data_IF_733102884226
#
_entry.id   IF_733102884226
#
_cell.length_a   1.000
_cell.length_b   1.000
_cell.length_c   1.000
_cell.angle_alpha   90.00
_cell.angle_beta   90.00
_cell.angle_gamma   90.00
#
_symmetry.space_group_name_H-M   'P 1'
#
loop_
_entity.id
_entity.type
_entity.pdbx_description
1 polymer ?
#
# COMPACT_ATOMS: atom_id res chain seq x y z
N UNK A 1 -15.57 -20.33 5.50
CA UNK A 1 -15.54 -19.51 4.22
C UNK A 1 -15.20 -18.07 4.36
N UNK A 2 -14.07 -17.19 3.76
CA UNK A 2 -14.36 -15.89 3.86
C UNK A 2 -15.70 -15.27 3.43
N UNK A 3 -16.24 -14.67 3.78
CA UNK A 3 -17.87 -14.03 2.84
C UNK A 3 -16.82 -12.93 1.85
N UNK A 4 -17.64 -13.01 0.62
CA UNK A 4 -17.06 -12.17 -0.04
C UNK A 4 -17.94 -10.95 -0.52
N UNK A 5 -17.28 -9.68 0.00
CA UNK A 5 -17.80 -8.29 -0.65
C UNK A 5 -17.73 -7.77 -1.90
N UNK A 6 -17.19 -8.22 -2.71
CA UNK A 6 -16.94 -7.79 -4.16
C UNK A 6 -16.38 -8.85 -4.84
N UNK A 7 -16.85 -9.55 -5.87
CA UNK A 7 -16.77 -10.36 -7.23
C UNK A 7 -16.70 -10.00 -8.38
N UNK A 8 -15.13 -10.00 -9.12
CA UNK A 8 -15.38 -9.42 -10.49
C UNK A 8 -14.82 -10.75 -10.88
N UNK A 9 -15.55 -11.43 -12.60
CA UNK A 9 -14.98 -12.65 -12.68
C UNK A 9 -15.17 -12.45 -14.70
N UNK A 10 -14.22 -12.22 -15.03
CA UNK A 10 -13.94 -12.14 -16.36
C UNK A 10 -14.27 -11.27 -17.52
N UNK A 11 -14.76 -9.88 -16.06
CA UNK A 11 -15.20 -8.53 -17.09
C UNK A 11 -14.01 -8.05 -18.41
N UNK A 12 -14.99 -7.92 -18.93
CA UNK A 12 -14.55 -7.22 -20.68
C UNK A 12 -15.51 -5.88 -20.78
N UNK A 13 -14.74 -4.58 -20.98
CA UNK A 13 -15.44 -3.28 -21.36
C UNK A 13 -14.71 -2.82 -22.67
N UNK A 14 -15.30 -2.17 -23.74
CA UNK A 14 -14.77 -1.37 -24.57
C UNK A 14 -15.68 -0.30 -24.81
N UNK A 15 -15.64 0.53 -25.69
CA UNK A 15 -15.87 1.61 -25.79
C UNK A 15 -15.77 2.23 -27.27
N UNK A 16 -16.75 2.20 -28.37
CA UNK A 16 -16.68 2.77 -29.14
C UNK A 16 -16.40 4.77 -29.63
N UNK A 17 -15.59 4.98 -30.40
CA UNK A 17 -15.40 6.41 -30.64
C UNK A 17 -16.12 6.76 -31.36
N UNK A 18 -17.30 7.50 -31.83
CA UNK A 18 -18.21 8.09 -32.64
C UNK A 18 -17.17 8.06 -33.88
N UNK A 19 -16.44 8.98 -33.63
CA UNK A 19 -15.46 9.87 -35.01
C UNK A 19 -14.72 8.94 -35.76
N UNK A 20 -13.92 7.44 -35.32
CA UNK A 20 -12.98 6.95 -35.77
C UNK A 20 -13.59 5.26 -35.98
N UNK A 21 -14.97 5.19 -35.93
CA UNK A 21 -15.23 3.65 -35.71
C UNK A 21 -14.30 2.54 -34.99
N UNK A 22 -13.46 3.02 -34.26
CA UNK A 22 -12.58 2.16 -33.99
C UNK A 22 -13.20 1.55 -32.20
N UNK A 23 -13.19 0.54 -31.94
CA UNK A 23 -13.63 0.11 -30.81
C UNK A 23 -12.63 -0.58 -29.75
N UNK A 24 -11.85 0.44 -28.65
CA UNK A 24 -11.29 0.23 -27.93
C UNK A 24 -11.53 0.00 -26.51
N UNK A 25 -10.48 -1.14 -26.47
CA UNK A 25 -11.14 -2.41 -24.96
C UNK A 25 -10.70 -2.23 -24.01
N UNK A 26 -11.11 -1.15 -23.00
CA UNK A 26 -10.71 -0.99 -21.92
C UNK A 26 -10.08 -1.94 -20.54
N UNK A 27 -11.07 -2.95 -20.61
CA UNK A 27 -11.33 -4.19 -19.82
C UNK A 27 -10.94 -5.41 -20.62
N UNK A 28 -10.05 -6.07 -20.23
CA UNK A 28 -9.69 -7.60 -20.72
C UNK A 28 -9.90 -8.73 -20.18
N UNK A 29 -10.60 -8.68 -19.21
CA UNK A 29 -11.22 -10.23 -18.93
C UNK A 29 -10.60 -10.04 -17.30
N UNK A 30 -10.87 -8.72 -16.85
CA UNK A 30 -10.31 -8.99 -15.74
C UNK A 30 -11.51 -9.59 -14.18
N UNK A 31 -10.28 -10.54 -13.26
CA UNK A 31 -11.04 -11.37 -12.12
C UNK A 31 -10.58 -11.50 -10.78
N UNK A 32 -11.45 -10.73 -9.96
CA UNK A 32 -10.71 -10.19 -8.52
C UNK A 32 -12.02 -10.96 -7.44
N UNK A 33 -11.55 -11.50 -6.70
CA UNK A 33 -12.20 -10.95 -5.43
C UNK A 33 -11.82 -10.04 -3.71
N UNK A 34 -12.55 -9.28 -2.96
CA UNK A 34 -12.39 -8.81 -1.62
C UNK A 34 -13.05 -9.29 -1.16
N UNK A 35 -12.67 -9.75 0.06
CA UNK A 35 -13.16 -10.94 1.29
C UNK A 35 -13.92 -9.43 2.15
N UNK A 36 -14.59 -9.76 3.17
CA UNK A 36 -15.34 -8.63 4.50
C UNK A 36 -14.44 -8.32 5.07
N UNK A 37 -14.23 -6.97 5.78
CA UNK A 37 -12.77 -6.56 6.59
C UNK A 37 -11.81 -6.41 6.01
N UNK A 38 -11.55 -6.72 4.46
CA UNK A 38 -10.20 -6.71 3.87
C UNK A 38 -10.32 -4.99 3.08
N UNK A 39 -8.99 -4.27 3.15
CA UNK A 39 -8.79 -3.29 2.48
C UNK A 39 -8.26 -3.84 1.08
N UNK A 40 -8.54 -3.57 -0.05
CA UNK A 40 -8.20 -4.41 -1.01
C UNK A 40 -7.97 -2.77 -1.84
N UNK A 41 -6.28 -2.44 -2.40
CA UNK A 41 -5.79 -1.71 -3.57
C UNK A 41 -5.81 -2.33 -4.74
N UNK A 42 -6.81 -1.62 -6.13
CA UNK A 42 -6.74 -1.80 -7.39
C UNK A 42 -5.62 -0.93 -7.64
N UNK A 43 -4.17 -1.01 -7.79
CA UNK A 43 -3.41 -0.22 -8.40
C UNK A 43 -3.35 -0.36 -9.82
N UNK A 44 -2.47 0.74 -10.18
CA UNK A 44 -2.61 0.92 -11.96
C UNK A 44 -2.20 2.19 -12.48
N UNK A 45 -1.52 2.35 -13.28
CA UNK A 45 -1.28 3.68 -14.44
C UNK A 45 -2.42 4.23 -14.71
N UNK A 46 -2.86 5.90 -15.23
CA UNK A 46 -3.47 6.71 -15.24
C UNK A 46 -4.01 5.89 -17.20
N UNK A 47 -5.35 5.67 -16.77
CA UNK A 47 -5.89 4.64 -18.34
C UNK A 47 -5.77 3.33 -18.18
N UNK A 48 -5.37 2.59 -17.49
CA UNK A 48 -5.66 1.16 -16.81
C UNK A 48 -7.01 0.57 -16.95
N UNK A 49 -7.69 1.56 -17.11
CA UNK A 49 -9.12 1.24 -16.79
C UNK A 49 -9.77 1.01 -15.07
N UNK A 50 -9.63 1.80 -14.22
CA UNK A 50 -9.53 1.33 -12.70
C UNK A 50 -11.08 2.67 -12.88
N UNK A 51 -11.06 3.90 -12.92
CA UNK A 51 -12.40 4.11 -12.57
C UNK A 51 -13.24 3.55 -13.88
N UNK A 52 -13.11 2.75 -15.38
CA UNK A 52 -14.11 2.14 -15.71
C UNK A 52 -14.77 0.99 -14.61
N UNK A 53 -13.64 0.18 -14.13
CA UNK A 53 -14.49 -1.05 -12.85
C UNK A 53 -14.73 -0.50 -11.89
N UNK A 54 -14.41 0.77 -11.27
CA UNK A 54 -15.47 1.07 -10.29
C UNK A 54 -16.89 1.51 -10.77
N UNK A 55 -16.87 2.29 -12.31
CA UNK A 55 -18.36 2.86 -12.63
C UNK A 55 -18.81 1.46 -13.10
N UNK A 56 -18.14 0.50 -13.36
CA UNK A 56 -18.68 -0.62 -13.69
C UNK A 56 -19.19 -1.55 -12.46
N UNK A 57 -18.72 -1.99 -11.68
CA UNK A 57 -18.88 -2.01 -9.91
C UNK A 57 -20.30 -1.65 -9.94
N UNK A 58 -20.52 0.16 -9.66
CA UNK A 58 -21.17 0.62 -9.27
C UNK A 58 -22.73 0.38 -10.05
N UNK A 59 -22.84 -0.13 -11.47
CA UNK A 59 -23.81 -0.32 -12.42
C UNK A 59 -24.38 0.72 -12.94
N UNK A 60 -23.08 2.15 -13.16
CA UNK A 60 -23.42 3.47 -13.56
C UNK A 60 -22.62 2.99 -15.36
N UNK A 61 -22.20 2.06 -15.69
CA UNK A 61 -21.50 1.38 -16.95
C UNK A 61 -22.32 -0.08 -17.08
N UNK A 62 -22.47 -0.23 -18.37
CA UNK A 62 -22.53 -1.83 -18.90
C UNK A 62 -21.27 -2.09 -19.57
N UNK A 63 -21.00 -3.81 -18.67
CA UNK A 63 -19.64 -4.58 -18.85
C UNK A 63 -20.07 -5.23 -20.49
N UNK A 64 -19.73 -5.83 -21.01
CA UNK A 64 -19.17 -5.95 -22.55
C UNK A 64 -19.27 -7.80 -22.50
N UNK A 65 -19.10 -8.55 -20.97
CA UNK A 65 -18.74 -9.64 -20.72
C UNK A 65 -18.44 -9.77 -19.01
N UNK A 66 -18.69 -11.01 -18.77
CA UNK A 66 -18.18 -11.32 -17.46
C UNK A 66 -19.32 -10.91 -16.22
N UNK A 67 -19.32 -11.23 -15.10
CA UNK A 67 -19.90 -11.30 -14.18
C UNK A 67 -19.30 -10.57 -12.78
N UNK A 68 -20.31 -9.43 -12.51
CA UNK A 68 -19.96 -8.15 -11.11
C UNK A 68 -20.65 -8.58 -9.98
N UNK A 69 -20.34 -8.82 -8.53
CA UNK A 69 -21.31 -8.89 -7.41
C UNK A 69 -20.44 -8.26 -6.38
N UNK A 70 -21.64 -6.90 -5.99
CA UNK A 70 -21.41 -6.31 -4.45
C UNK A 70 -22.13 -7.33 -3.80
N UNK A 71 -22.07 -7.49 -2.56
CA UNK A 71 -22.57 -7.56 -1.71
C UNK A 71 -23.74 -8.58 -1.79
N UNK A 72 -23.46 -9.25 -2.61
CA UNK A 72 -24.44 -10.80 -3.12
C UNK A 72 -25.18 -10.02 -4.33
N UNK A 73 -25.20 -8.88 -4.45
CA UNK A 73 -26.09 -8.63 -5.67
C UNK A 73 -25.69 -7.85 -6.95
N UNK A 74 -26.26 -7.73 -7.95
CA UNK A 74 -25.81 -7.44 -9.11
C UNK A 74 -25.41 -5.80 -9.30
N UNK A 75 -24.43 -5.20 -10.02
CA UNK A 75 -24.23 -3.90 -10.61
C UNK A 75 -25.69 -2.98 -10.48
N UNK A 76 -25.84 -1.87 -9.61
CA UNK A 76 -27.22 -1.14 -9.55
C UNK A 76 -28.22 -1.68 -8.64
N UNK A 77 -28.13 -2.92 -8.01
CA UNK A 77 -29.52 -3.01 -7.39
C UNK A 77 -29.31 -1.78 -5.89
N UNK A 78 -30.43 -2.11 -5.64
CA UNK A 78 -30.78 -0.68 -4.65
C UNK A 78 -30.61 -1.32 -3.15
N UNK A 79 -30.15 -2.16 -3.13
CA UNK A 79 -29.79 -3.26 -1.78
C UNK A 79 -28.46 -3.24 -1.06
N UNK A 80 -27.86 -3.32 -2.34
CA UNK A 80 -26.20 -2.87 -1.86
C UNK A 80 -26.02 -1.52 -2.21
N UNK A 81 -26.07 -0.49 -3.04
CA UNK A 81 -25.90 0.38 -3.09
C UNK A 81 -26.16 1.08 -1.75
N UNK A 82 -27.44 0.95 -1.17
CA UNK A 82 -27.97 1.09 0.08
C UNK A 82 -26.75 1.23 1.30
N UNK A 83 -25.45 0.04 1.05
CA UNK A 83 -25.04 -0.89 1.55
C UNK A 83 -23.08 0.07 1.34
N UNK A 84 -23.44 0.66 0.17
CA UNK A 84 -22.05 0.77 -0.32
C UNK A 84 -21.40 2.34 -0.28
N UNK A 85 -20.70 2.72 0.17
CA UNK A 85 -19.87 4.03 0.51
C UNK A 85 -18.94 4.33 -0.67
N UNK A 86 -19.18 5.51 -1.41
CA UNK A 86 -18.60 6.07 -3.16
C UNK A 86 -17.96 7.25 -2.69
N UNK A 87 -16.41 7.11 -2.64
CA UNK A 87 -16.09 8.86 -3.19
C UNK A 87 -15.12 8.60 -4.66
N UNK A 88 -16.08 9.04 -5.57
CA UNK A 88 -15.39 9.47 -6.74
C UNK A 88 -13.71 10.53 -6.77
N UNK A 89 -12.89 10.47 -7.67
CA UNK A 89 -11.72 10.85 -7.31
C UNK A 89 -11.53 12.42 -7.99
N UNK A 90 -12.70 12.85 -8.33
CA UNK A 90 -13.20 14.28 -8.44
C UNK A 90 -14.94 14.26 -7.53
N UNK A 91 -14.87 14.66 -6.76
CA UNK A 91 -16.20 15.00 -6.28
C UNK A 91 -16.67 16.26 -6.32
N UNK A 92 -18.01 16.14 -6.97
CA UNK A 92 -18.36 17.57 -7.15
C UNK A 92 -19.63 17.45 -6.42
N UNK A 93 -18.87 18.98 -5.53
CA UNK A 93 -20.26 19.52 -4.28
C UNK A 93 -20.70 21.24 -4.79
N UNK A 94 -21.59 20.87 -3.91
CA UNK A 94 -22.74 22.63 -3.69
C UNK A 94 -21.71 23.39 -2.88
N UNK A 95 -21.15 23.93 -3.41
CA UNK A 95 -19.66 25.05 -3.06
C UNK A 95 -20.15 26.05 -2.22
N UNK A 96 -21.62 26.36 -2.45
CA UNK A 96 -22.34 27.22 -1.47
C UNK A 96 -22.53 26.45 0.00
N UNK A 97 -23.02 24.79 -0.15
CA UNK A 97 -23.59 24.73 0.75
C UNK A 97 -22.10 24.67 2.31
N UNK A 98 -22.48 24.16 3.72
CA UNK A 98 -21.35 23.33 4.21
C UNK A 98 -21.24 22.38 4.15
N UNK A 99 -20.29 21.56 5.06
CA UNK A 99 -19.49 20.66 5.27
C UNK A 99 -20.83 19.74 5.51
N UNK A 100 -20.99 20.32 6.99
CA UNK A 100 -22.14 19.87 7.97
C UNK A 100 -24.02 19.17 7.03
N UNK A 101 -24.01 20.65 6.32
CA UNK A 101 -25.49 20.97 5.23
C UNK A 101 -25.02 19.92 4.48
N UNK A 102 -24.24 19.68 3.85
CA UNK A 102 -23.93 18.32 3.17
C UNK A 102 -24.15 17.00 3.56
N UNK A 103 -23.12 16.95 4.36
CA UNK A 103 -23.42 15.79 5.35
C UNK A 103 -24.85 15.81 6.03
N UNK A 104 -25.95 16.06 6.47
CA UNK A 104 -27.24 16.34 6.71
C UNK A 104 -28.24 16.35 5.47
N UNK A 105 -27.97 16.95 4.04
CA UNK A 105 -28.39 15.81 2.89
C UNK A 105 -28.24 14.44 2.41
N UNK A 106 -27.06 14.63 2.78
CA UNK A 106 -26.79 13.11 2.82
C UNK A 106 -27.20 11.70 3.22
N UNK A 107 -27.55 12.52 4.47
CA UNK A 107 -28.15 11.01 5.49
C UNK A 107 -29.78 11.31 5.41
N UNK A 108 -30.36 12.39 4.95
CA UNK A 108 -31.23 12.86 4.72
C UNK A 108 -31.71 11.84 3.39
N UNK A 109 -30.94 11.69 2.15
CA UNK A 109 -30.74 10.94 1.25
C UNK A 109 -31.19 9.49 1.51
N UNK A 110 -30.59 8.86 2.75
CA UNK A 110 -30.20 7.68 2.74
C UNK A 110 -31.76 7.33 3.57
N UNK A 111 -32.36 8.23 4.21
CA UNK A 111 -33.48 7.77 4.97
C UNK A 111 -33.10 7.67 6.11
N UNK A 112 -31.89 8.22 6.66
CA UNK A 112 -31.81 8.49 8.49
C UNK A 112 -32.63 9.27 9.15
N UNK A 113 -33.49 8.59 10.35
CA UNK A 113 -34.05 9.54 10.89
C UNK A 113 -33.72 10.74 11.45
N UNK A 114 -34.51 12.00 11.59
CA UNK A 114 -33.70 13.28 12.05
C UNK A 114 -32.58 13.49 13.00
N UNK A 115 -33.02 12.69 14.58
CA UNK A 115 -32.21 12.40 15.68
C UNK A 115 -30.98 11.36 15.00
N UNK A 116 -31.12 10.64 14.31
CA UNK A 116 -30.25 9.81 13.87
C UNK A 116 -29.38 10.14 13.21
N UNK A 117 -29.97 10.84 12.33
CA UNK A 117 -28.84 12.04 10.99
C UNK A 117 -27.99 12.71 11.68
N UNK A 118 -28.75 13.98 12.94
CA UNK A 118 -28.36 15.07 14.06
C UNK A 118 -26.44 14.07 14.31
N UNK A 119 -26.94 13.18 15.30
CA UNK A 119 -26.14 12.34 15.68
C UNK A 119 -24.59 11.76 14.67
N UNK A 120 -24.95 11.27 13.84
CA UNK A 120 -24.31 10.52 12.28
C UNK A 120 -23.21 11.68 11.46
N UNK A 121 -23.65 12.84 11.56
CA UNK A 121 -23.42 14.08 10.94
C UNK A 121 -22.07 14.21 11.69
N UNK A 122 -22.31 14.26 13.59
CA UNK A 122 -21.15 14.66 14.21
C UNK A 122 -20.27 13.83 14.37
N UNK A 123 -20.70 12.97 14.55
CA UNK A 123 -19.84 11.29 14.64
C UNK A 123 -18.98 11.53 13.18
N UNK A 124 -19.34 11.82 12.14
CA UNK A 124 -18.72 11.77 11.10
C UNK A 124 -17.71 13.22 10.92
N UNK A 125 -18.00 13.93 11.34
CA UNK A 125 -17.59 15.59 11.06
C UNK A 125 -15.97 15.33 12.11
N UNK A 126 -16.28 14.54 13.22
CA UNK A 126 -15.23 14.15 13.95
C UNK A 126 -14.24 13.16 13.45
N UNK A 127 -14.62 12.28 13.03
CA UNK A 127 -13.89 10.89 12.21
C UNK A 127 -12.96 11.86 11.40
N UNK A 128 -13.48 12.41 10.20
CA UNK A 128 -12.57 12.88 9.34
C UNK A 128 -12.00 14.64 9.37
N UNK A 129 -12.08 14.70 11.05
CA UNK A 129 -11.55 15.67 11.73
C UNK A 129 -11.77 17.22 10.89
N UNK A 130 -12.75 17.50 10.72
CA UNK A 130 -13.38 18.57 9.82
C UNK A 130 -14.58 19.30 10.50
N UNK A 131 -14.94 19.00 11.89
CA UNK A 131 -15.87 19.26 13.04
C UNK A 131 -15.90 20.90 13.31
N UNK A 132 -14.57 21.52 13.42
CA UNK A 132 -14.38 23.13 13.16
C UNK A 132 -14.26 23.55 12.70
N UNK A 133 -14.53 23.29 10.98
CA UNK A 133 -14.47 23.99 9.68
C UNK A 133 -16.35 23.76 9.39
N UNK A 134 -16.98 22.63 10.00
CA UNK A 134 -17.98 22.08 9.23
C UNK A 134 -18.79 23.09 9.08
N UNK A 135 -19.08 24.64 9.58
CA UNK A 135 -20.06 25.82 9.60
C UNK A 135 -19.37 26.50 8.40
N UNK A 136 -17.99 26.45 7.94
CA UNK A 136 -17.69 26.69 6.84
C UNK A 136 -18.16 26.38 5.28
N UNK A 137 -18.46 27.71 4.55
CA UNK A 137 -18.51 27.29 3.17
C UNK A 137 -17.50 26.71 2.48
N UNK A 138 -18.19 25.26 1.76
CA UNK A 138 -17.04 24.45 0.82
C UNK A 138 -16.30 25.25 -0.12
N UNK A 139 -16.87 26.21 -0.74
CA UNK A 139 -15.62 26.89 -1.89
C UNK A 139 -14.67 27.73 -0.70
N UNK A 140 -14.64 27.67 0.29
CA UNK A 140 -13.58 28.12 0.51
C UNK A 140 -12.54 27.14 1.06
N UNK A 141 -12.96 25.80 1.35
CA UNK A 141 -12.42 24.66 1.57
C UNK A 141 -10.68 24.29 0.59
N UNK A 142 -9.50 23.80 1.29
CA UNK A 142 -8.87 23.46 0.72
C UNK A 142 -9.34 21.80 -0.04
N UNK A 143 -8.45 21.50 -1.24
CA UNK A 143 -8.95 20.46 -2.06
C UNK A 143 -8.82 19.19 -1.15
N UNK A 144 -7.40 19.21 0.30
CA UNK A 144 -7.65 18.21 1.09
C UNK A 144 -8.70 18.03 2.64
N UNK A 145 -9.41 19.53 2.21
CA UNK A 145 -10.38 19.67 3.16
C UNK A 145 -12.01 19.18 2.53
N UNK A 146 -12.16 19.56 1.01
CA UNK A 146 -12.97 18.30 -0.10
C UNK A 146 -13.08 17.33 0.16
N UNK A 147 -11.65 16.51 0.41
CA UNK A 147 -11.51 15.48 -0.21
C UNK A 147 -12.38 14.17 1.18
N UNK A 148 -11.62 14.76 2.67
CA UNK A 148 -12.10 14.37 3.86
C UNK A 148 -13.49 14.09 4.04
N UNK A 149 -14.64 15.88 3.51
CA UNK A 149 -15.56 15.90 3.70
C UNK A 149 -16.67 14.89 2.36
N UNK A 150 -15.67 14.76 1.36
CA UNK A 150 -16.01 13.79 0.52
C UNK A 150 -15.93 12.12 1.32
N UNK A 151 -15.46 11.77 1.87
CA UNK A 151 -15.05 10.51 2.50
C UNK A 151 -16.07 10.50 3.48
N UNK A 152 -16.12 11.69 4.13
CA UNK A 152 -17.52 11.38 5.39
C UNK A 152 -19.02 11.24 4.44
N UNK A 153 -19.31 12.01 3.44
CA UNK A 153 -20.02 11.49 2.59
C UNK A 153 -20.29 10.19 2.43
N UNK A 154 -18.97 9.94 1.61
CA UNK A 154 -19.50 8.18 1.54
C UNK A 154 -19.18 7.28 3.14
N UNK A 155 -19.68 7.89 3.86
CA UNK A 155 -19.20 7.00 5.42
C UNK A 155 -21.04 7.26 5.78
N UNK A 156 -21.84 8.16 5.38
CA UNK A 156 -22.87 8.75 6.31
C UNK A 156 -23.73 7.44 6.85
N UNK A 157 -24.22 6.48 5.53
CA UNK A 157 -25.08 5.22 5.65
C UNK A 157 -24.33 3.90 6.22
N UNK A 158 -23.13 4.14 7.10
CA UNK A 158 -22.30 3.44 7.36
C UNK A 158 -22.12 1.97 6.51
N UNK A 159 -21.41 1.95 5.52
CA UNK A 159 -21.68 1.44 4.67
C UNK A 159 -20.87 0.40 4.95
N UNK A 160 -20.78 -1.29 4.34
CA UNK A 160 -20.31 -2.18 4.89
C UNK A 160 -19.14 -2.58 3.40
N UNK A 161 -19.66 -1.77 2.38
CA UNK A 161 -18.26 -1.88 1.28
C UNK A 161 -17.99 -0.06 1.09
N UNK A 162 -16.84 0.07 1.07
CA UNK A 162 -16.36 1.86 1.06
C UNK A 162 -15.77 1.36 -0.59
N UNK A 163 -16.01 1.71 -1.42
CA UNK A 163 -15.77 2.00 -2.62
C UNK A 163 -14.51 3.94 -2.99
N UNK A 164 -13.10 3.78 -2.95
CA UNK A 164 -12.59 4.92 -2.99
C UNK A 164 -11.81 4.80 -4.30
N UNK A 165 -12.30 5.76 -4.94
CA UNK A 165 -11.36 6.07 -6.44
C UNK A 165 -10.44 7.21 -6.45
N UNK A 166 -9.10 6.76 -6.13
CA UNK A 166 -7.79 7.37 -6.18
C UNK A 166 -8.00 8.33 -4.77
N UNK A 167 -8.43 8.31 -3.56
CA UNK A 167 -8.77 9.02 -2.63
C UNK A 167 -7.81 10.41 -1.97
N UNK A 168 -6.24 9.65 -2.56
CA UNK A 168 -5.47 10.70 -1.98
C UNK A 168 -4.94 11.80 -3.36
N UNK A 169 -5.30 11.50 -4.22
CA UNK A 169 -5.28 11.91 -5.62
C UNK A 169 -4.87 13.58 -5.62
N UNK A 170 -3.95 13.77 -5.76
CA UNK A 170 -3.24 15.08 -5.80
C UNK A 170 -3.33 16.02 -4.69
N UNK A 171 -3.22 15.33 -3.37
CA UNK A 171 -3.36 16.00 -1.92
C UNK A 171 -1.81 15.73 -1.71
N UNK A 172 -1.71 17.21 -0.69
CA UNK A 172 -0.26 17.07 -0.06
C UNK A 172 0.23 16.04 0.42
N UNK A 173 1.41 16.19 1.72
CA UNK A 173 1.67 14.79 2.36
C UNK A 173 0.99 15.35 3.53
N UNK A 174 0.38 16.18 3.59
CA UNK A 174 -0.50 16.70 4.73
C UNK A 174 -1.68 15.69 4.97
N UNK A 175 -2.20 15.89 3.70
CA UNK A 175 -4.04 15.51 3.28
C UNK A 175 -3.89 14.23 3.28
N UNK A 176 -2.90 13.61 2.40
CA UNK A 176 -2.25 12.10 2.67
C UNK A 176 -2.17 11.46 3.50
N UNK A 177 -1.38 12.32 4.40
CA UNK A 177 -1.53 11.81 5.68
C UNK A 177 -2.81 11.57 6.77
N UNK A 178 -3.69 12.40 6.72
CA UNK A 178 -5.26 12.55 7.00
C UNK A 178 -5.83 11.53 6.71
N UNK A 179 -6.00 11.49 5.00
CA UNK A 179 -6.77 10.68 5.12
C UNK A 179 -6.74 8.70 5.18
N UNK A 180 -5.03 8.60 4.67
CA UNK A 180 -4.66 7.60 5.13
C UNK A 180 -4.81 7.27 6.82
N UNK A 181 -4.95 7.80 7.65
CA UNK A 181 -5.05 7.87 9.09
C UNK A 181 -6.61 7.37 8.86
N UNK A 182 -8.01 8.09 7.88
CA UNK A 182 -9.12 7.66 8.32
C UNK A 182 -9.40 6.32 7.40
N UNK A 183 -8.61 5.85 6.98
CA UNK A 183 -8.91 4.33 6.18
C UNK A 183 -8.20 3.21 6.96
N UNK A 184 -6.79 3.61 7.54
CA UNK A 184 -6.39 2.67 8.43
C UNK A 184 -7.51 2.68 9.90
N UNK A 185 -8.28 3.35 10.38
CA UNK A 185 -8.71 3.84 11.40
C UNK A 185 -10.39 2.74 11.04
N UNK A 186 -10.87 3.24 9.79
CA UNK A 186 -11.96 2.67 9.14
C UNK A 186 -11.84 0.95 8.74
N UNK A 187 -10.15 0.44 8.90
CA UNK A 187 -9.91 -0.84 8.85
C UNK A 187 -9.87 -1.55 10.09
N UNK A 188 -9.49 -0.94 10.86
CA UNK A 188 -9.09 -1.09 12.58
C UNK A 188 -10.49 -1.47 12.96
N UNK A 189 -11.45 -0.75 12.72
CA UNK A 189 -13.31 -1.11 12.85
C UNK A 189 -13.88 -2.38 11.88
N UNK A 190 -12.70 -2.57 11.13
CA UNK A 190 -13.56 -3.78 10.17
C UNK A 190 -14.62 -3.84 8.89
N UNK A 191 -14.25 -2.33 8.91
CA UNK A 191 -14.92 -2.07 7.67
C UNK A 191 -14.11 -2.72 6.19
N UNK A 192 -14.72 -3.09 5.23
CA UNK A 192 -14.31 -3.54 3.79
C UNK A 192 -14.12 -2.41 2.92
N UNK A 193 -12.87 -2.17 2.29
CA UNK A 193 -12.70 -1.36 1.64
C UNK A 193 -12.07 -1.32 0.38
N UNK A 194 -12.40 -1.14 -1.06
CA UNK A 194 -12.14 -1.45 -2.23
C UNK A 194 -11.08 0.52 -2.60
N UNK A 195 -9.67 0.24 -2.51
CA UNK A 195 -9.65 1.83 -2.84
C UNK A 195 -8.92 1.99 -4.18
N UNK A 196 -8.90 2.30 -5.17
CA UNK A 196 -7.80 2.58 -6.37
C UNK A 196 -6.80 3.78 -6.54
N UNK A 197 -5.21 3.21 -6.69
CA UNK A 197 -4.21 4.07 -6.62
C UNK A 197 -3.42 3.93 -7.85
N UNK A 198 -2.79 5.21 -7.84
CA UNK A 198 -1.64 4.48 -8.91
C UNK A 198 0.21 5.01 -8.31
N UNK A 199 -0.41 5.54 -6.74
CA UNK A 199 1.05 5.56 -5.83
C UNK A 199 0.90 4.86 -5.40
N UNK A 200 2.24 3.85 -5.00
CA UNK A 200 2.28 3.19 -4.72
C UNK A 200 2.72 2.54 -2.99
N UNK A 201 3.34 4.01 -2.50
CA UNK A 201 3.65 4.26 -1.61
C UNK A 201 2.01 4.59 -0.47
N UNK A 202 1.16 5.12 -0.94
CA UNK A 202 -0.29 5.49 -0.35
C UNK A 202 -0.89 3.72 -0.25
N UNK A 203 -0.70 2.76 -1.24
CA UNK A 203 -0.69 1.02 -0.85
C UNK A 203 -0.34 0.40 0.23
N UNK A 204 1.09 0.56 -0.05
CA UNK A 204 2.35 0.19 1.41
C UNK A 204 1.24 0.05 2.55
N UNK A 205 0.86 1.60 2.49
CA UNK A 205 0.74 2.19 3.98
C UNK A 205 -0.60 1.78 4.50
N UNK A 206 -1.88 1.14 3.61
CA UNK A 206 -3.18 0.90 4.29
C UNK A 206 -4.00 -0.32 3.78
N UNK A 207 -3.36 -0.97 2.41
CA UNK A 207 -3.76 -2.21 1.94
C UNK A 207 -3.35 -3.54 2.64
N UNK A 208 -4.35 -4.68 2.82
CA UNK A 208 -4.11 -5.85 2.90
C UNK A 208 -3.82 -6.66 1.79
N UNK A 209 -4.38 -6.06 0.74
CA UNK A 209 -3.85 -7.35 -1.15
C UNK A 209 -4.05 -6.25 -1.86
N UNK A 210 -3.66 -6.12 -2.84
CA UNK A 210 -3.61 -5.41 -3.86
C UNK A 210 -3.17 -6.29 -5.38
N UNK A 211 -4.12 -5.68 -6.47
CA UNK A 211 -3.55 -6.27 -7.45
C UNK A 211 -3.29 -4.84 -8.70
N UNK A 212 -2.32 -5.17 -9.41
CA UNK A 212 -1.75 -4.71 -10.51
C UNK A 212 -2.35 -4.49 -11.94
N UNK A 213 -3.21 -3.67 -12.21
CA UNK A 213 -4.00 -3.34 -13.34
C UNK A 213 -2.98 -2.39 -14.13
N UNK A 214 -3.00 -3.07 -15.87
CA UNK A 214 -2.14 -2.72 -16.85
C UNK A 214 -2.97 -2.76 -18.36
N UNK A 215 -2.96 -2.09 -19.09
CA UNK A 215 -3.47 -2.32 -20.51
C UNK A 215 -4.77 -3.05 -20.64
N UNK A 216 -5.85 -2.79 -19.00
CA UNK A 216 -6.90 -3.59 -18.90
C UNK A 216 -6.84 -4.75 -18.47
N UNK A 217 -5.90 -5.51 -17.80
CA UNK A 217 -5.77 -6.54 -17.31
C UNK A 217 -4.84 -6.15 -15.99
N UNK A 218 -5.35 -7.56 -15.29
CA UNK A 218 -4.68 -7.48 -13.89
C UNK A 218 -3.48 -8.42 -14.06
N UNK A 219 -2.43 -8.04 -13.84
CA UNK A 219 -1.19 -8.47 -14.10
C UNK A 219 -0.79 -9.37 -12.90
N UNK A 220 -0.96 -8.88 -11.65
CA UNK A 220 -0.44 -9.70 -10.34
C UNK A 220 -1.55 -9.49 -9.18
N UNK A 221 -1.63 -10.31 -8.58
CA UNK A 221 -2.26 -9.96 -7.07
C UNK A 221 -0.96 -10.20 -6.10
N UNK A 222 -1.37 -9.41 -5.10
CA UNK A 222 -0.46 -9.46 -4.15
C UNK A 222 -0.80 -9.10 -2.62
N UNK A 223 -0.77 -10.33 -1.93
CA UNK A 223 -0.77 -10.08 -0.79
C UNK A 223 0.03 -9.34 0.16
N UNK A 224 -0.44 -8.02 1.04
CA UNK A 224 0.81 -7.40 1.30
C UNK A 224 0.97 -7.55 3.16
N UNK A 225 0.04 -8.57 3.68
CA UNK A 225 -0.20 -9.28 5.51
C UNK A 225 0.99 -10.36 5.21
N UNK A 226 1.12 -10.74 4.11
CA UNK A 226 2.00 -11.92 3.65
C UNK A 226 3.32 -11.68 4.37
N UNK A 227 3.65 -12.02 5.91
CA UNK A 227 4.82 -11.70 6.38
C UNK A 227 6.30 -11.42 6.07
N UNK A 228 7.10 -10.28 6.40
CA UNK A 228 8.11 -10.07 5.90
C UNK A 228 9.23 -10.88 5.98
N UNK A 229 9.03 -12.15 6.31
CA UNK A 229 9.70 -13.56 5.96
C UNK A 229 9.70 -13.75 4.41
N UNK A 230 8.68 -13.58 3.79
CA UNK A 230 8.54 -14.07 2.34
C UNK A 230 9.37 -13.57 1.20
N UNK A 231 10.23 -12.71 1.61
CA UNK A 231 11.49 -11.69 1.25
C UNK A 231 12.74 -12.22 1.76
N UNK A 232 13.30 -13.17 1.23
CA UNK A 232 14.71 -13.74 1.34
C UNK A 232 15.48 -13.73 1.00
N UNK A 233 15.58 -11.98 0.10
CA UNK A 233 16.90 -11.41 -0.05
C UNK A 233 17.28 -9.95 1.01
N UNK A 234 18.15 -10.26 0.88
CA UNK A 234 19.22 -9.56 2.16
C UNK A 234 20.15 -8.74 1.20
N UNK A 235 20.43 -7.74 1.29
CA UNK A 235 21.61 -6.86 1.40
C UNK A 235 22.55 -6.23 1.90
N UNK A 236 23.60 -6.33 1.72
CA UNK A 236 24.80 -5.74 2.56
C UNK A 236 25.36 -4.73 1.65
N UNK A 237 25.23 -3.44 2.47
CA UNK A 237 26.01 -2.35 1.91
C UNK A 237 27.69 -2.32 2.40
N UNK A 238 28.45 -2.22 1.35
CA UNK A 238 29.91 -2.27 1.82
C UNK A 238 30.66 -1.37 1.23
N UNK A 239 32.03 -1.19 1.45
CA UNK A 239 32.48 0.18 1.49
C UNK A 239 33.97 0.13 1.14
N UNK A 240 35.01 0.28 -0.03
CA UNK A 240 36.32 -0.04 0.14
C UNK A 240 36.47 -1.46 -0.86
N UNK A 241 35.53 -2.27 -1.36
CA UNK A 241 35.69 -3.22 -2.12
C UNK A 241 36.60 -2.44 -3.35
N UNK A 242 37.81 -3.09 -3.63
CA UNK A 242 37.99 -3.87 -4.89
C UNK A 242 37.38 -4.29 -6.57
N UNK A 243 37.63 -3.16 -7.22
CA UNK A 243 37.14 -4.33 -8.53
C UNK A 243 37.17 -5.87 -8.77
N UNK A 244 38.86 -6.05 -7.93
CA UNK A 244 38.64 -7.82 -7.59
C UNK A 244 37.94 -8.35 -6.78
N UNK A 245 37.74 -7.41 -5.29
CA UNK A 245 36.62 -8.24 -4.60
C UNK A 245 35.05 -8.34 -4.82
N UNK A 246 35.19 -7.56 -6.07
CA UNK A 246 33.56 -7.32 -6.55
C UNK A 246 33.30 -8.94 -7.56
N UNK A 247 34.85 -9.06 -8.24
CA UNK A 247 34.38 -9.89 -9.54
C UNK A 247 34.62 -11.29 -8.35
N UNK A 248 35.36 -11.43 -7.69
CA UNK A 248 35.59 -12.18 -6.55
C UNK A 248 33.67 -12.44 -5.93
N UNK A 249 33.27 -11.72 -5.17
CA UNK A 249 31.67 -12.12 -4.91
C UNK A 249 30.68 -12.44 -6.11
N UNK A 250 30.56 -11.88 -6.92
CA UNK A 250 30.17 -12.10 -8.29
C UNK A 250 30.44 -13.56 -8.79
N UNK A 251 31.59 -14.38 -8.36
CA UNK A 251 31.91 -15.75 -8.83
C UNK A 251 31.43 -16.93 -7.75
N UNK A 252 31.01 -15.84 -6.17
CA UNK A 252 30.47 -16.28 -5.44
C UNK A 252 29.03 -16.70 -5.85
N UNK A 253 28.20 -15.92 -6.52
CA UNK A 253 26.69 -16.34 -6.57
C UNK A 253 26.39 -14.80 -6.17
N UNK A 254 26.45 -14.03 -5.75
CA UNK A 254 26.50 -12.64 -5.12
C UNK A 254 26.15 -11.54 -6.44
N UNK A 255 24.91 -11.09 -6.40
CA UNK A 255 24.50 -9.71 -7.07
C UNK A 255 25.01 -8.55 -6.47
N UNK A 256 26.39 -8.46 -7.06
CA UNK A 256 27.11 -7.03 -6.86
C UNK A 256 26.87 -5.64 -7.46
N UNK A 257 26.34 -4.89 -7.01
CA UNK A 257 26.61 -3.39 -8.00
C UNK A 257 27.16 -2.60 -6.96
N UNK A 258 27.74 -2.02 -7.90
CA UNK A 258 28.48 -0.87 -7.51
C UNK A 258 28.65 0.63 -7.76
N UNK A 259 28.59 1.34 -6.79
CA UNK A 259 28.44 3.08 -7.35
C UNK A 259 29.57 4.08 -5.93
N UNK A 260 30.63 4.40 -7.08
CA UNK A 260 31.46 5.42 -6.63
C UNK A 260 32.38 4.21 -5.15
N UNK A 261 32.34 4.90 -4.17
CA UNK A 261 33.34 3.92 -2.89
C UNK A 261 32.13 3.32 -2.20
N UNK A 262 30.83 2.68 -2.58
CA UNK A 262 29.70 1.88 -2.15
C UNK A 262 29.59 0.96 -3.42
N UNK A 263 29.26 -0.29 -2.17
CA UNK A 263 28.68 -1.56 -2.55
C UNK A 263 27.67 -2.14 -2.43
N UNK A 264 26.90 -2.56 -3.12
CA UNK A 264 25.56 -3.22 -2.74
C UNK A 264 25.89 -4.77 -2.99
N UNK A 265 25.71 -5.55 -1.89
CA UNK A 265 25.89 -7.06 -2.28
C UNK A 265 24.58 -7.44 -1.89
N UNK A 266 23.63 -8.16 -2.90
CA UNK A 266 22.58 -8.68 -2.94
C UNK A 266 22.94 -10.24 -2.49
N UNK A 267 22.23 -10.70 -1.58
CA UNK A 267 21.92 -12.08 -0.98
C UNK A 267 20.64 -12.51 -1.09
N UNK A 268 20.57 -13.89 -2.10
CA UNK A 268 18.82 -14.36 -2.16
C UNK A 268 18.82 -15.14 -1.42
N UNK A 269 19.50 -15.92 -0.75
CA UNK A 269 18.70 -16.85 0.28
C UNK A 269 19.36 -16.29 2.11
N UNK A 270 18.68 -16.61 2.80
CA UNK A 270 19.16 -16.36 4.19
C UNK A 270 20.02 -17.66 4.67
N UNK A 271 20.41 -18.20 3.65
CA UNK A 271 21.71 -19.45 3.98
C UNK A 271 23.06 -18.87 3.79
N UNK A 272 22.69 -17.77 2.88
CA UNK A 272 24.38 -17.51 1.96
C UNK A 272 24.41 -16.47 2.74
N UNK A 273 24.03 -15.61 3.96
CA UNK A 273 23.93 -14.47 5.15
C UNK A 273 25.67 -14.85 5.31
N UNK A 274 25.81 -15.46 6.23
CA UNK A 274 27.35 -15.75 6.67
C UNK A 274 28.25 -16.27 5.90
N UNK A 275 28.05 -16.80 4.58
CA UNK A 275 29.23 -16.62 3.57
C UNK A 275 29.39 -15.13 3.08
N UNK A 276 28.41 -14.55 2.91
CA UNK A 276 28.85 -13.25 2.03
C UNK A 276 29.28 -12.57 3.10
N UNK A 277 29.38 -11.97 4.47
CA UNK A 277 29.73 -11.75 5.29
C UNK A 277 31.44 -12.03 5.43
N UNK A 278 31.53 -13.18 5.42
CA UNK A 278 33.02 -13.70 5.84
C UNK A 278 33.53 -13.08 4.14
N UNK A 279 33.01 -13.71 3.01
CA UNK A 279 33.62 -12.82 1.46
C UNK A 279 34.08 -11.40 1.99
N UNK A 280 33.19 -10.75 2.20
CA UNK A 280 33.40 -9.22 2.72
C UNK A 280 34.62 -8.99 3.48
N UNK A 281 34.99 -9.86 4.80
CA UNK A 281 35.98 -9.69 5.97
C UNK A 281 36.95 -9.96 5.37
N UNK A 282 37.02 -11.21 4.68
CA UNK A 282 38.45 -11.74 3.67
C UNK A 282 38.53 -10.15 2.95
N UNK A 283 38.25 -9.35 2.26
CA UNK A 283 38.49 -8.00 1.42
C UNK A 283 38.85 -7.17 2.72
N UNK A 284 39.44 -6.09 2.02
CA UNK A 284 39.58 -4.81 2.82
C UNK A 284 38.42 -3.90 2.90
N UNK A 285 37.49 -4.52 2.09
CA UNK A 285 35.85 -3.56 2.41
C UNK A 285 35.67 -3.42 3.49
N UNK A 286 34.79 -2.40 4.20
CA UNK A 286 34.31 -2.00 5.51
C UNK A 286 32.57 -2.56 4.88
N UNK A 287 31.94 -3.27 5.79
CA UNK A 287 29.99 -4.01 5.93
C UNK A 287 29.92 -2.77 6.93
N UNK A 288 29.02 -1.72 6.37
CA UNK A 288 28.12 -0.27 6.84
C UNK A 288 26.63 -0.53 7.16
N UNK A 289 25.98 -1.78 6.42
CA UNK A 289 24.83 -2.01 6.86
C UNK A 289 24.70 -3.54 6.57
N UNK A 290 23.90 -4.36 6.75
CA UNK A 290 23.12 -5.74 6.10
C UNK A 290 21.70 -5.92 7.01
N UNK A 291 20.92 -6.02 6.18
CA UNK A 291 19.41 -6.04 6.39
C UNK A 291 18.97 -6.54 5.23
N UNK A 292 17.05 -7.01 5.52
CA UNK A 292 16.29 -7.59 4.44
C UNK A 292 16.21 -6.34 3.43
N UNK A 293 15.84 -6.49 2.25
CA UNK A 293 15.48 -5.94 0.92
C UNK A 293 14.54 -6.02 1.08
N UNK A 294 13.22 -4.91 1.16
CA UNK A 294 12.07 -5.27 0.91
C UNK A 294 11.95 -4.89 -0.41
N UNK A 295 11.49 -5.94 -1.19
CA UNK A 295 11.05 -5.67 -2.71
C UNK A 295 10.18 -4.93 -2.20
N UNK A 296 10.05 -3.59 -2.75
CA UNK A 296 9.13 -2.52 -2.89
C UNK A 296 8.44 -2.70 -3.47
N UNK A 297 6.72 -2.83 -3.39
CA UNK A 297 5.79 -2.79 -4.63
C UNK A 297 5.92 -2.00 -5.73
N UNK A 298 7.11 -1.09 -5.80
CA UNK A 298 7.69 -0.52 -6.86
C UNK A 298 8.43 -1.61 -7.35
N UNK A 299 9.40 -2.42 -7.11
CA UNK A 299 10.10 -2.88 -8.17
C UNK A 299 9.08 -4.09 -8.90
N UNK A 300 8.38 -4.38 -7.78
CA UNK A 300 6.55 -5.45 -8.20
C UNK A 300 6.41 -4.70 -9.55
N UNK A 301 5.95 -3.56 -9.79
CA UNK A 301 5.42 -2.46 -10.62
C UNK A 301 6.00 -2.61 -11.70
N UNK A 302 7.24 -1.77 -11.66
CA UNK A 302 8.49 -2.06 -12.64
C UNK A 302 9.04 -2.81 -13.20
N UNK A 303 8.92 -4.11 -12.85
CA UNK A 303 9.04 -5.17 -13.17
C UNK A 303 7.76 -6.12 -14.77
N UNK A 304 6.14 -5.02 -13.59
CA UNK A 304 5.56 -5.32 -14.87
C UNK A 304 5.45 -4.20 -15.77
N UNK A 305 5.71 -3.35 -15.41
CA UNK A 305 6.06 -2.34 -16.52
C UNK A 305 6.86 -2.20 -17.69
N UNK A 306 8.00 -3.10 -17.55
CA UNK A 306 8.58 -3.56 -18.36
C UNK A 306 10.03 -2.64 -18.82
N UNK A 307 10.45 -1.63 -17.44
CA UNK A 307 11.02 -0.87 -17.23
C UNK A 307 11.96 -1.41 -16.38
N UNK A 308 13.10 -1.68 -16.77
CA UNK A 308 14.19 -2.07 -15.78
C UNK A 308 13.94 -1.40 -14.57
N UNK A 309 13.79 -1.95 -13.00
CA UNK A 309 13.62 -1.17 -12.03
C UNK A 309 14.60 -0.80 -11.53
N UNK A 310 14.86 0.33 -11.13
CA UNK A 310 16.03 1.20 -10.18
C UNK A 310 16.71 0.09 -9.59
N UNK A 311 18.28 0.33 -9.74
CA UNK A 311 18.83 -0.58 -8.94
C UNK A 311 19.31 0.10 -7.64
N UNK A 312 18.95 -0.35 -6.73
CA UNK A 312 19.62 0.48 -5.34
C UNK A 312 18.09 0.80 -4.65
N UNK A 313 18.29 1.34 -3.02
CA UNK A 313 17.13 1.33 -2.30
C UNK A 313 17.42 2.93 -1.94
N UNK A 314 16.00 3.44 -1.81
CA UNK A 314 15.75 4.90 -1.81
C UNK A 314 16.29 5.64 -0.22
N UNK A 315 17.02 6.45 0.11
CA UNK A 315 17.92 7.73 0.28
C UNK A 315 16.92 7.64 1.99
N UNK A 316 15.90 6.98 2.20
CA UNK A 316 15.14 8.06 3.34
C UNK A 316 15.55 6.44 4.89
N UNK A 317 15.74 5.21 4.68
CA UNK A 317 15.83 4.19 5.58
C UNK A 317 17.34 4.42 6.62
N UNK A 318 17.98 5.15 6.44
CA UNK A 318 19.35 5.66 6.91
C UNK A 318 19.31 6.37 8.45
N UNK A 319 18.34 6.29 9.04
CA UNK A 319 18.19 7.10 10.28
C UNK A 319 18.19 5.52 11.39
N UNK A 320 16.71 4.85 10.81
CA UNK A 320 16.19 4.30 11.57
C UNK A 320 17.64 2.33 11.84
N UNK A 321 17.87 2.49 10.80
CA UNK A 321 18.73 1.48 10.68
C UNK A 321 20.48 1.48 11.55
N UNK A 322 20.36 3.03 11.50
CA UNK A 322 21.67 2.90 13.22
C UNK A 322 21.65 3.17 14.04
N UNK A 323 20.20 3.36 14.61
CA UNK A 323 20.02 2.80 15.93
C UNK A 323 19.76 1.24 16.13
N UNK A 324 19.19 0.41 14.93
CA UNK A 324 19.06 -0.83 15.64
C UNK A 324 20.41 -1.97 15.22
N UNK A 325 21.40 -1.12 14.38
CA UNK A 325 23.15 -1.81 14.45
C UNK A 325 23.65 -1.56 15.39
N UNK A 326 23.78 -0.40 15.95
CA UNK A 326 24.13 0.19 17.55
C UNK A 326 23.44 -0.71 18.77
N UNK A 327 22.73 -1.16 18.56
CA UNK A 327 21.86 -1.78 19.72
C UNK A 327 22.45 -3.39 19.63
N UNK A 328 22.78 -3.91 17.99
CA UNK A 328 23.51 -4.94 18.15
C UNK A 328 24.57 -5.59 18.39
N UNK A 329 25.21 -4.58 18.01
CA UNK A 329 26.98 -4.58 18.42
C UNK A 329 26.82 -3.81 19.68
N UNK A 330 26.35 -3.62 20.45
CA UNK A 330 26.32 -3.44 21.96
C UNK A 330 26.26 -4.69 22.55
N UNK A 331 25.40 -5.44 22.19
CA UNK A 331 24.95 -6.68 22.45
C UNK A 331 25.83 -7.70 22.08
N UNK A 332 26.57 -7.56 21.26
CA UNK A 332 27.90 -8.58 20.76
C UNK A 332 29.31 -8.77 21.75
N UNK A 333 29.56 -7.10 21.97
CA UNK A 333 30.46 -6.26 22.80
C UNK A 333 30.48 -6.81 24.11
N UNK A 334 28.96 -7.35 24.71
CA UNK A 334 28.58 -7.25 26.26
C UNK A 334 29.05 -9.13 26.58
N UNK A 335 28.76 -9.38 25.21
CA UNK A 335 28.86 -11.16 24.93
C UNK A 335 30.14 -11.57 24.65
N UNK A 336 31.25 -10.66 24.32
CA UNK A 336 32.29 -11.38 24.27
C UNK A 336 33.58 -10.63 25.44
N UNK A 337 32.85 -10.02 26.58
CA UNK A 337 33.36 -9.34 27.58
C UNK A 337 32.99 -10.38 28.69
N UNK A 338 32.35 -10.60 28.64
CA UNK A 338 31.58 -11.82 30.15
C UNK A 338 32.28 -13.37 29.95
N UNK A 339 32.75 -13.81 28.33
CA UNK A 339 33.36 -14.85 27.86
C UNK A 339 34.73 -15.13 28.39
N UNK A 340 35.63 -14.09 28.30
CA UNK A 340 36.68 -13.47 28.37
C UNK A 340 37.29 -13.49 29.99
N UNK A 341 36.47 -13.39 31.18
CA UNK A 341 36.72 -13.19 32.21
C UNK A 341 36.78 -14.90 33.11
N UNK A 342 35.40 -15.23 32.41
CA UNK A 342 35.31 -16.91 32.68
C UNK A 342 36.64 -17.68 32.54
N UNK A 343 36.82 -17.30 31.41
CA UNK A 343 38.68 -18.29 30.73
C UNK A 343 39.65 -17.90 31.80
N UNK A 344 39.47 -17.15 32.47
CA UNK A 344 40.38 -16.61 33.57
C UNK A 344 40.38 -17.16 34.29
N UNK A 345 39.79 -17.49 35.16
CA UNK A 345 39.13 -18.28 36.42
C UNK A 345 39.65 -19.65 36.57
N UNK A 346 39.57 -20.32 35.27
CA UNK A 346 39.54 -21.95 35.43
C UNK A 346 40.98 -22.50 35.38
N UNK A 347 42.16 -21.25 34.99
CA UNK A 347 43.48 -21.83 34.70
C UNK A 347 44.62 -21.52 35.45
N UNK A 348 43.83 -21.73 37.24
CA UNK A 348 44.78 -21.48 38.31
C UNK A 348 44.90 -22.69 39.32
N UNK A 349 43.97 -23.53 39.17
CA UNK A 349 44.19 -25.09 39.79
C UNK A 349 45.25 -26.11 39.34
N UNK A 350 46.30 -26.18 39.81
CA UNK A 350 47.68 -26.82 40.04
C UNK A 350 47.19 -28.18 41.00
N UNK A 351 47.54 -29.60 39.96
CA UNK A 351 47.13 -30.68 41.25
C UNK A 351 48.35 -30.52 41.75
N UNK A 352 47.72 -30.67 43.56
CA UNK A 352 48.55 -31.15 44.10
C UNK A 352 49.03 -32.61 44.38
N UNK A 353 50.43 -33.16 44.00
CA UNK A 353 51.01 -34.34 44.48
C UNK A 353 51.32 -34.13 45.91
#
# INVERSE_FOLDING_TARGET
MAEISLRIDRVEKSFSSDFLRRRQKVLRGISLQVHRGETFAFLGQNGAGKTTTIKALLGLIRVDAGHLELLGHQPGDRRALARIGYLPENPYFYDHLTGRELLGLMADLHGLGKQLARRRVEEILELVGMRDNASRRMRTYSKGMLQRIGLGQALINDPALLILDEPMGGLDPIGRHHVRAIISELKARGKTIFLSSHILSDVEAVADRASILRDGEIRRLIDLNVDERSFRRMEMQCRGLTEADIQLLRSQGFGVDARNDVAWVRITEASMVSEAVLAVQRTAGQILQLGPVRTSLEEVFMQEAGEGGPSGPPANQHQQVRDQVRHILDQIDEYQGEHQDETRDEMTMEPRS
#
